data_IF_584322590404
#
_entry.id   IF_584322590404
#
_cell.length_a   1.000
_cell.length_b   1.000
_cell.length_c   1.000
_cell.angle_alpha   90.00
_cell.angle_beta   90.00
_cell.angle_gamma   90.00
#
_symmetry.space_group_name_H-M   'P 1'
#
loop_
_entity.id
_entity.type
_entity.pdbx_description
1 polymer ?
#
# COMPACT_ATOMS: atom_id res chain seq x y z
N UNK A 1 -9.81 -21.01 27.45
CA UNK A 1 -9.73 -21.23 26.38
C UNK A 1 -10.00 -21.89 25.01
N UNK A 2 -11.26 -21.59 24.34
CA UNK A 2 -12.14 -21.90 23.63
C UNK A 2 -10.78 -22.94 22.78
N UNK A 3 -11.40 -24.40 22.14
CA UNK A 3 -10.77 -25.37 20.99
C UNK A 3 -10.75 -24.47 19.58
N UNK A 4 -11.66 -23.88 19.37
CA UNK A 4 -12.17 -22.94 18.14
C UNK A 4 -11.27 -21.88 18.40
N UNK A 5 -11.11 -20.87 19.40
CA UNK A 5 -10.34 -20.07 19.45
C UNK A 5 -9.07 -20.45 19.20
N UNK A 6 -7.68 -21.38 19.68
CA UNK A 6 -6.63 -22.10 19.95
C UNK A 6 -6.48 -22.02 18.21
N UNK A 7 -7.53 -22.76 17.17
CA UNK A 7 -7.25 -23.47 15.94
C UNK A 7 -7.23 -21.93 14.86
N UNK A 8 -7.85 -20.74 15.29
CA UNK A 8 -7.98 -19.32 14.94
C UNK A 8 -6.31 -18.88 14.69
N UNK A 9 -5.76 -18.73 16.12
CA UNK A 9 -4.74 -18.30 16.86
C UNK A 9 -4.09 -19.02 16.17
N UNK A 10 -3.93 -20.02 16.06
CA UNK A 10 -2.52 -20.89 15.01
C UNK A 10 -2.86 -20.51 13.54
N UNK A 11 -3.89 -20.71 13.01
CA UNK A 11 -4.27 -20.03 11.60
C UNK A 11 -3.57 -19.07 11.56
N UNK A 12 -4.04 -17.57 11.96
CA UNK A 12 -3.34 -16.79 12.11
C UNK A 12 -1.37 -16.58 12.89
N UNK A 13 -1.20 -17.30 13.23
CA UNK A 13 0.44 -17.82 13.66
C UNK A 13 1.04 -17.76 12.05
N UNK A 14 0.53 -19.01 11.49
CA UNK A 14 1.20 -19.35 9.97
C UNK A 14 0.56 -18.75 9.19
N UNK A 15 -0.01 -17.66 8.77
CA UNK A 15 -0.73 -16.51 8.35
C UNK A 15 0.67 -15.56 8.03
N UNK A 16 0.90 -15.12 9.49
CA UNK A 16 1.80 -13.99 10.13
C UNK A 16 3.47 -14.62 9.33
N UNK A 17 3.19 -16.05 9.50
CA UNK A 17 5.22 -16.75 9.24
C UNK A 17 5.26 -16.44 8.01
N UNK A 18 4.37 -16.66 6.93
CA UNK A 18 3.86 -16.76 5.64
C UNK A 18 4.53 -15.64 5.06
N UNK A 19 3.54 -15.01 5.39
CA UNK A 19 4.05 -12.99 5.07
C UNK A 19 5.11 -12.94 5.00
N UNK A 20 5.83 -12.86 6.76
CA UNK A 20 7.41 -13.09 7.14
C UNK A 20 8.19 -12.93 5.84
N UNK A 21 8.15 -14.70 5.57
CA UNK A 21 8.93 -15.38 5.03
C UNK A 21 8.73 -14.65 3.30
N UNK A 22 7.46 -14.23 2.55
CA UNK A 22 7.49 -13.63 1.58
C UNK A 22 8.15 -12.30 1.47
N UNK A 23 8.06 -11.41 2.30
CA UNK A 23 9.13 -10.38 2.71
C UNK A 23 10.16 -10.89 2.43
N UNK A 24 10.94 -11.01 3.31
CA UNK A 24 12.39 -11.85 3.77
C UNK A 24 12.65 -11.89 2.07
N UNK A 25 11.89 -12.85 1.68
CA UNK A 25 12.19 -13.51 0.35
C UNK A 25 12.22 -12.40 -0.89
N UNK A 26 11.48 -11.55 -1.03
CA UNK A 26 11.46 -10.11 -1.68
C UNK A 26 12.21 -9.75 -1.39
N UNK A 27 13.08 -8.81 -0.10
CA UNK A 27 13.85 -8.12 0.08
C UNK A 27 15.51 -8.75 -0.77
N UNK A 28 15.15 -9.89 -0.51
CA UNK A 28 16.51 -10.78 -1.00
C UNK A 28 16.71 -10.88 -2.40
N UNK A 29 15.58 -11.15 -3.43
CA UNK A 29 15.56 -11.32 -4.91
C UNK A 29 15.79 -9.55 -4.72
N UNK A 30 15.06 -8.58 -4.50
CA UNK A 30 15.44 -7.32 -5.23
C UNK A 30 17.02 -6.92 -4.74
N UNK A 31 17.79 -7.77 -3.86
CA UNK A 31 19.21 -7.98 -3.69
C UNK A 31 20.01 -8.38 -4.41
N UNK A 32 19.47 -9.43 -4.44
CA UNK A 32 20.32 -10.77 -5.31
C UNK A 32 19.70 -11.12 -6.60
N UNK A 33 18.53 -10.60 -6.93
CA UNK A 33 17.65 -11.02 -7.92
C UNK A 33 17.02 -11.99 -8.45
N UNK A 34 17.51 -12.81 -7.30
CA UNK A 34 16.30 -14.43 -7.17
C UNK A 34 15.97 -14.50 -5.76
N UNK A 35 14.60 -15.07 -5.74
CA UNK A 35 14.25 -15.96 -4.61
C UNK A 35 14.11 -17.98 -4.77
N UNK A 36 14.03 -18.13 -4.26
CA UNK A 36 14.79 -20.06 -3.88
C UNK A 36 13.24 -20.33 -3.44
N UNK A 37 12.41 -19.66 -3.04
CA UNK A 37 11.09 -19.94 -1.93
C UNK A 37 9.88 -20.23 -2.54
N UNK A 38 9.97 -21.40 -2.92
CA UNK A 38 8.20 -21.76 -3.98
C UNK A 38 7.37 -21.74 -3.02
N UNK A 39 5.68 -22.37 -3.58
CA UNK A 39 5.03 -22.21 -3.52
C UNK A 39 4.61 -23.51 -2.38
N UNK A 40 5.10 -24.82 -3.15
CA UNK A 40 5.33 -26.01 -2.00
C UNK A 40 6.11 -25.42 -0.91
N UNK A 41 7.18 -25.11 -0.79
CA UNK A 41 8.33 -24.95 0.28
C UNK A 41 7.22 -24.43 1.76
N UNK A 42 6.74 -23.53 1.44
CA UNK A 42 6.07 -22.36 1.99
C UNK A 42 4.71 -23.34 2.70
N UNK A 43 3.97 -24.34 1.70
CA UNK A 43 2.81 -25.26 1.71
C UNK A 43 3.32 -26.47 3.10
N UNK A 44 4.73 -26.88 2.53
CA UNK A 44 5.42 -27.67 3.68
C UNK A 44 5.38 -27.07 5.04
N UNK A 45 6.11 -25.81 4.82
CA UNK A 45 6.44 -25.72 6.02
C UNK A 45 5.45 -25.17 6.96
N UNK A 46 3.91 -24.30 6.34
CA UNK A 46 3.07 -23.99 7.39
C UNK A 46 2.42 -24.96 7.42
N UNK A 47 1.82 -26.17 6.92
CA UNK A 47 1.47 -26.99 6.45
C UNK A 47 -0.36 -26.75 6.92
N UNK A 48 -0.72 -25.25 5.49
CA UNK A 48 -1.52 -25.26 5.14
C UNK A 48 -1.76 -25.79 3.56
N UNK A 49 -3.02 -25.36 3.10
CA UNK A 49 -3.86 -25.66 1.96
C UNK A 49 -2.79 -25.13 0.72
N UNK A 50 -2.59 -25.73 -0.50
CA UNK A 50 -1.55 -24.76 -1.42
C UNK A 50 -2.69 -23.94 -1.76
N UNK A 51 -4.01 -23.82 -1.99
CA UNK A 51 -4.81 -22.73 -2.30
C UNK A 51 -4.58 -21.57 -1.38
N UNK A 52 -4.54 -21.74 0.06
CA UNK A 52 -4.57 -20.77 1.57
C UNK A 52 -3.52 -19.96 0.59
N UNK A 53 -2.02 -20.57 0.79
CA UNK A 53 -0.85 -20.10 0.27
C UNK A 53 -0.37 -19.34 -0.50
N UNK A 54 -1.00 -19.83 -1.53
CA UNK A 54 -1.72 -19.20 -2.95
C UNK A 54 -2.75 -17.98 -2.92
N UNK A 55 -3.20 -17.80 -2.32
CA UNK A 55 -3.95 -16.45 -1.99
C UNK A 55 -3.50 -15.97 -0.89
N UNK A 56 -2.87 -15.91 0.16
CA UNK A 56 -1.63 -15.52 1.06
C UNK A 56 -0.85 -14.78 0.36
N UNK A 57 0.02 -15.37 -0.76
CA UNK A 57 1.26 -14.81 -2.27
C UNK A 57 0.47 -13.90 -2.86
N UNK A 58 -0.74 -13.78 -3.35
CA UNK A 58 -1.64 -13.13 -4.51
C UNK A 58 -2.29 -12.07 -3.66
N UNK A 59 -2.13 -12.02 -2.12
CA UNK A 59 -2.49 -10.79 -1.63
C UNK A 59 -1.42 -10.11 -1.00
N UNK A 60 -0.36 -10.41 -0.42
CA UNK A 60 0.85 -10.06 -0.70
C UNK A 60 1.24 -9.35 -1.77
N UNK A 61 1.57 -9.95 -3.02
CA UNK A 61 1.65 -9.20 -3.95
C UNK A 61 0.73 -7.83 -4.31
N UNK A 62 -0.56 -7.68 -4.44
CA UNK A 62 -0.86 -6.78 -4.81
C UNK A 62 -1.36 -6.00 -3.20
N UNK A 63 -1.04 -6.13 -2.09
CA UNK A 63 -0.98 -4.99 -0.89
C UNK A 63 0.67 -4.38 -0.34
N UNK A 64 1.77 -5.16 -2.05
CA UNK A 64 3.32 -4.46 -1.90
C UNK A 64 2.59 -2.91 -2.43
N UNK A 65 3.74 -2.07 -1.61
CA UNK A 65 3.36 -0.45 -1.63
C UNK A 65 3.44 0.11 -3.13
N UNK A 66 4.67 -0.86 -3.61
CA UNK A 66 5.19 -0.19 -4.72
C UNK A 66 3.70 -0.30 -6.08
N UNK A 67 3.26 -1.83 -5.90
CA UNK A 67 2.00 -2.16 -6.68
C UNK A 67 1.42 -1.24 -6.24
N UNK A 68 0.54 -1.02 -4.89
CA UNK A 68 -0.48 -0.17 -4.47
C UNK A 68 0.13 1.19 -4.74
N UNK A 69 0.98 1.98 -5.32
CA UNK A 69 1.48 3.51 -5.34
C UNK A 69 1.36 3.21 -6.90
N UNK A 70 1.87 2.48 -7.62
CA UNK A 70 1.69 2.34 -9.40
C UNK A 70 -0.13 2.13 -9.34
N UNK A 71 -0.68 1.63 -8.51
CA UNK A 71 -2.09 1.20 -9.28
C UNK A 71 -3.17 2.18 -8.78
N UNK A 72 -3.00 2.80 -7.47
CA UNK A 72 -3.70 4.20 -7.29
C UNK A 72 -3.16 5.78 -8.28
N UNK A 73 -1.87 5.80 -8.43
CA UNK A 73 -1.43 6.37 -9.55
C UNK A 73 -1.58 6.35 -10.57
N UNK A 74 -2.05 5.28 -11.58
CA UNK A 74 -2.72 4.70 -12.92
C UNK A 74 -4.12 4.88 -12.71
N UNK A 75 -5.24 4.66 -11.92
CA UNK A 75 -6.32 5.26 -11.32
C UNK A 75 -6.69 6.35 -10.91
N UNK A 76 -5.39 7.27 -10.58
CA UNK A 76 -6.11 9.09 -10.28
C UNK A 76 -5.71 9.67 -11.54
N UNK A 77 -4.70 9.45 -11.97
CA UNK A 77 -4.47 9.71 -13.43
C UNK A 77 -5.93 9.72 -14.48
N UNK A 78 -6.00 8.40 -14.46
CA UNK A 78 -7.58 8.36 -15.44
C UNK A 78 -8.31 8.83 -15.05
N UNK A 79 -8.78 9.28 -13.73
CA UNK A 79 -9.59 9.77 -13.02
C UNK A 79 -9.98 11.58 -13.17
N UNK A 80 -8.76 12.05 -13.45
CA UNK A 80 -8.33 13.14 -13.19
C UNK A 80 -7.96 13.90 -14.88
N UNK A 81 -7.26 12.66 -15.32
CA UNK A 81 -6.61 13.46 -16.79
C UNK A 81 -7.26 12.26 -18.02
N UNK A 82 -8.80 12.73 -18.33
CA UNK A 82 -9.17 12.01 -19.28
C UNK A 82 -8.09 11.26 -20.68
N UNK A 83 -6.81 11.23 -20.89
CA UNK A 83 -5.74 11.05 -21.44
C UNK A 83 -4.61 10.39 -20.81
N UNK A 84 -4.60 9.06 -21.65
CA UNK A 84 -4.08 8.17 -21.11
C UNK A 84 -2.23 8.49 -21.40
N UNK A 85 -1.12 7.98 -20.76
CA UNK A 85 0.24 8.55 -20.93
C UNK A 85 0.55 10.66 -20.64
N UNK A 86 0.05 11.22 -19.51
CA UNK A 86 0.49 12.41 -19.09
C UNK A 86 1.55 12.10 -17.90
N UNK A 87 2.85 13.06 -17.83
CA UNK A 87 3.49 13.06 -16.73
C UNK A 87 3.09 13.24 -15.38
N UNK A 88 1.39 13.46 -15.44
CA UNK A 88 1.08 13.41 -13.97
C UNK A 88 1.22 12.03 -13.35
N UNK A 89 0.85 10.77 -14.23
CA UNK A 89 1.02 9.94 -13.53
C UNK A 89 2.38 9.61 -12.50
N UNK A 90 3.83 9.80 -13.15
CA UNK A 90 4.85 9.62 -12.61
C UNK A 90 5.15 10.69 -11.54
N UNK A 91 4.54 12.04 -11.75
CA UNK A 91 4.44 12.84 -10.32
C UNK A 91 3.25 12.19 -9.42
N UNK A 92 2.27 11.45 -9.42
CA UNK A 92 1.43 11.10 -8.74
C UNK A 92 2.29 10.11 -7.87
N UNK A 93 2.74 9.07 -8.74
CA UNK A 93 3.89 7.72 -8.02
C UNK A 93 4.95 8.10 -7.59
N UNK A 94 5.80 9.94 -7.52
CA UNK A 94 6.34 10.03 -6.81
C UNK A 94 5.92 10.62 -5.61
N UNK A 95 4.71 11.29 -5.75
CA UNK A 95 3.97 11.45 -4.45
C UNK A 95 3.54 10.09 -3.68
N UNK A 96 3.30 9.46 -3.87
CA UNK A 96 2.97 8.53 -3.27
C UNK A 96 4.20 7.85 -2.49
N UNK A 97 5.70 7.62 -3.53
CA UNK A 97 6.32 6.79 -2.62
C UNK A 97 6.94 7.20 -1.59
N UNK A 98 6.54 9.01 -1.40
CA UNK A 98 7.41 10.08 -0.81
C UNK A 98 6.32 10.17 0.63
N UNK A 99 5.12 10.28 0.12
CA UNK A 99 4.46 10.90 0.98
C UNK A 99 3.21 9.93 1.44
N UNK A 100 3.22 9.18 0.88
CA UNK A 100 1.82 7.74 1.02
C UNK A 100 1.64 7.58 2.82
N UNK A 101 2.92 7.07 3.17
CA UNK A 101 3.36 6.65 4.51
C UNK A 101 2.80 7.90 5.59
N UNK A 102 3.19 8.91 5.10
CA UNK A 102 2.80 9.96 6.22
C UNK A 102 0.89 10.08 5.73
N UNK A 103 0.76 9.90 4.82
CA UNK A 103 -0.71 9.90 4.58
C UNK A 103 -1.63 8.96 5.45
N UNK A 104 -0.94 7.92 5.27
CA UNK A 104 -1.53 6.27 5.86
C UNK A 104 -1.51 6.66 6.96
N UNK A 105 -0.19 7.31 7.77
CA UNK A 105 0.21 6.87 9.26
C UNK A 105 -0.25 8.10 10.59
N UNK A 106 -0.20 9.44 9.77
CA UNK A 106 -0.14 10.55 10.25
C UNK A 106 -1.38 11.57 10.11
N UNK A 107 -1.68 11.54 8.63
CA UNK A 107 -2.76 12.69 8.38
C UNK A 107 -4.52 12.07 8.68
N UNK A 108 -5.09 12.89 9.44
CA UNK A 108 -6.85 12.72 9.25
C UNK A 108 -7.41 14.31 8.48
N UNK A 109 -8.46 13.83 8.35
CA UNK A 109 -9.46 15.00 7.57
C UNK A 109 -9.86 16.38 8.54
N UNK A 110 -9.34 16.25 9.54
CA UNK A 110 -8.87 18.04 10.48
C UNK A 110 -7.36 18.54 10.02
N UNK A 111 -6.09 17.90 9.74
CA UNK A 111 -5.11 18.05 9.89
C UNK A 111 -4.44 17.81 8.29
N UNK A 112 -5.22 17.41 7.29
CA UNK A 112 -5.01 17.61 5.77
C UNK A 112 -4.64 18.52 4.85
N UNK A 113 -5.68 19.22 5.14
CA UNK A 113 -5.68 20.85 4.16
C UNK A 113 -4.93 21.54 5.11
N UNK A 114 -4.14 21.63 6.37
CA UNK A 114 -2.86 22.35 6.71
C UNK A 114 -1.87 22.08 5.92
N UNK A 115 -1.70 20.55 5.93
CA UNK A 115 -0.14 19.57 5.80
C UNK A 115 -0.38 19.99 4.45
N UNK A 116 -1.53 20.13 3.24
CA UNK A 116 -1.10 20.40 1.95
C UNK A 116 -0.92 21.75 1.26
N UNK A 117 -1.39 22.49 2.28
CA UNK A 117 -1.34 23.91 2.23
C UNK A 117 -0.04 24.34 2.29
N UNK A 118 1.06 23.41 3.20
CA UNK A 118 2.21 23.35 3.33
C UNK A 118 3.12 22.62 2.38
N UNK A 119 2.69 21.57 2.46
CA UNK A 119 3.67 20.62 1.32
C UNK A 119 3.61 21.16 0.46
N UNK A 120 2.64 21.63 -0.47
CA UNK A 120 2.25 21.10 -2.17
C UNK A 120 3.34 21.89 -3.11
N UNK A 121 3.35 23.04 -2.48
CA UNK A 121 5.37 23.56 -3.13
C UNK A 121 6.30 22.86 -3.21
N UNK A 122 6.58 22.35 -2.03
CA UNK A 122 7.77 21.60 -1.50
C UNK A 122 8.04 20.12 -2.75
N UNK A 123 6.58 19.54 -2.58
CA UNK A 123 6.64 18.59 -3.34
C UNK A 123 6.72 18.79 -4.94
N UNK A 124 6.20 19.57 -5.22
CA UNK A 124 6.15 20.06 -6.83
C UNK A 124 7.97 20.43 -7.08
N UNK A 125 7.79 21.39 -6.33
CA UNK A 125 9.80 21.63 -6.93
C UNK A 125 10.52 20.49 -6.37
N UNK A 126 10.75 19.52 -6.00
CA UNK A 126 11.22 18.14 -5.31
C UNK A 126 10.88 17.21 -6.49
N UNK A 127 9.96 17.61 -7.21
CA UNK A 127 9.28 16.77 -8.17
C UNK A 127 10.35 16.83 -9.36
N UNK A 128 10.28 18.06 -10.15
CA UNK A 128 11.31 19.01 -11.00
C UNK A 128 12.01 18.82 -10.53
N UNK A 129 12.79 19.07 -9.85
CA UNK A 129 14.44 18.61 -9.28
C UNK A 129 14.74 17.33 -9.66
N UNK A 130 14.27 16.39 -9.31
CA UNK A 130 14.23 14.81 -9.12
C UNK A 130 14.29 14.19 -10.61
N UNK A 131 13.01 14.81 -11.69
CA UNK A 131 12.56 13.84 -13.05
C UNK A 131 12.47 15.86 -14.04
N UNK A 132 13.58 15.87 -13.95
CA UNK A 132 13.63 16.92 -15.15
C UNK A 132 13.05 16.73 -16.70
N UNK A 133 13.03 15.65 -16.63
CA UNK A 133 12.53 14.68 -18.29
C UNK A 133 11.37 14.55 -18.40
N UNK A 134 10.78 14.90 -17.26
CA UNK A 134 8.71 14.45 -16.80
C UNK A 134 8.32 15.93 -16.79
N UNK A 135 8.46 16.59 -17.55
CA UNK A 135 7.89 18.14 -17.25
C UNK A 135 5.96 18.14 -16.68
N UNK A 136 5.49 18.36 -15.95
CA UNK A 136 3.64 18.26 -15.16
C UNK A 136 3.60 19.97 -15.24
N UNK A 137 2.25 20.09 -15.53
CA UNK A 137 1.94 21.42 -15.09
C UNK A 137 1.88 21.72 -13.64
N UNK A 138 2.20 23.32 -13.76
CA UNK A 138 1.82 23.99 -12.46
C UNK A 138 1.09 23.99 -11.66
N UNK A 139 -0.24 23.95 -12.33
CA UNK A 139 -1.12 23.36 -11.36
C UNK A 139 -1.09 22.19 -10.24
N UNK A 140 -0.18 21.43 -10.92
CA UNK A 140 0.50 20.11 -9.83
C UNK A 140 0.88 20.75 -8.48
N UNK A 141 1.16 22.00 -8.74
CA UNK A 141 1.49 22.46 -7.56
C UNK A 141 0.95 23.10 -6.33
N UNK A 142 -0.46 23.07 -6.74
CA UNK A 142 -1.39 23.31 -5.89
C UNK A 142 -1.71 22.56 -4.55
N UNK A 143 -2.18 23.16 -3.80
CA UNK A 143 -2.66 22.18 -1.83
C UNK A 143 -4.05 21.62 -2.68
N UNK A 144 -4.53 21.91 -3.38
CA UNK A 144 -5.39 21.38 -3.44
C UNK A 144 -5.71 20.03 -4.53
N UNK A 145 -4.41 19.82 -5.24
CA UNK A 145 -4.12 18.61 -6.10
C UNK A 145 -3.02 17.99 -5.46
N UNK A 146 -2.78 18.51 -4.60
CA UNK A 146 -1.94 17.06 -2.96
C UNK A 146 -2.63 16.53 -2.48
N UNK A 147 -4.18 17.49 -2.13
CA UNK A 147 -4.83 16.97 -0.85
C UNK A 147 -5.80 15.68 -1.92
N UNK A 148 -6.06 16.19 -3.09
CA UNK A 148 -7.10 14.86 -3.65
C UNK A 148 -5.74 13.53 -4.45
N UNK A 149 -4.97 13.86 -4.15
CA UNK A 149 -4.06 12.71 -4.93
C UNK A 149 -3.25 12.12 -3.56
N UNK A 150 -3.67 12.20 -2.33
CA UNK A 150 -3.45 11.73 -1.16
C UNK A 150 -4.71 11.35 -0.84
N UNK A 151 -5.77 12.04 -0.62
CA UNK A 151 -7.07 11.43 -0.24
C UNK A 151 -7.44 9.96 -1.22
N UNK A 152 -7.21 10.08 -2.38
CA UNK A 152 -7.41 9.55 -3.39
C UNK A 152 -6.36 7.99 -2.94
N UNK A 153 -4.75 7.74 -2.45
CA UNK A 153 -4.14 7.14 -2.04
C UNK A 153 -4.70 6.40 -1.20
N UNK A 154 -5.23 7.17 0.21
CA UNK A 154 -5.78 6.88 1.15
C UNK A 154 -7.25 5.80 0.88
N UNK A 155 -7.32 6.41 0.09
CA UNK A 155 -8.78 5.74 0.06
C UNK A 155 -8.93 4.10 -1.00
N UNK A 156 -7.45 4.53 -1.82
CA UNK A 156 -6.65 2.94 -2.55
C UNK A 156 -6.39 1.88 -1.45
N UNK A 157 -5.55 2.61 -0.49
CA UNK A 157 -5.04 1.99 0.50
C UNK A 157 -6.49 1.11 1.48
N UNK A 158 -7.02 1.93 2.15
CA UNK A 158 -8.72 1.40 3.18
C UNK A 158 -8.63 0.43 2.26
N UNK A 159 -9.29 0.52 0.92
CA UNK A 159 -9.80 -0.40 0.42
C UNK A 159 -9.10 -1.70 -0.19
N UNK A 160 -7.98 -2.04 -0.17
CA UNK A 160 -6.90 -2.87 -0.55
C UNK A 160 -7.24 -3.64 1.04
N UNK A 161 -7.12 -2.84 1.66
CA UNK A 161 -7.11 -3.44 3.44
C UNK A 161 -9.01 -4.14 4.13
N UNK A 162 -9.62 -3.74 3.47
CA UNK A 162 -11.10 -4.29 3.29
C UNK A 162 -10.96 -5.39 2.45
N UNK A 163 -10.77 -5.18 0.99
CA UNK A 163 -10.43 -6.04 0.37
C UNK A 163 -10.23 -7.94 0.74
N UNK A 164 -9.02 -7.65 1.60
CA UNK A 164 -8.06 -8.23 2.61
C UNK A 164 -8.89 -9.07 3.06
N UNK A 165 -9.74 -8.24 4.29
CA UNK A 165 -10.33 -8.38 5.63
C UNK A 165 -11.39 -9.31 5.36
N UNK A 166 -12.58 -8.63 3.73
CA UNK A 166 -13.63 -9.78 3.76
C UNK A 166 -13.07 -10.71 2.77
N UNK A 167 -11.92 -11.21 2.49
CA UNK A 167 -10.86 -12.08 2.28
C UNK A 167 -11.05 -13.35 3.31
N UNK A 168 -11.21 -12.84 4.67
CA UNK A 168 -11.41 -13.78 5.86
C UNK A 168 -9.76 -13.58 6.71
N UNK A 169 -9.03 -12.59 6.57
CA UNK A 169 -7.79 -12.52 7.02
C UNK A 169 -7.84 -11.51 7.99
N UNK A 170 -7.32 -12.04 9.09
CA UNK A 170 -6.98 -11.17 10.53
C UNK A 170 -6.51 -10.18 10.25
N UNK A 171 -6.85 -9.07 10.86
CA UNK A 171 -6.28 -7.72 11.27
C UNK A 171 -4.70 -7.18 10.87
N UNK A 172 -4.33 -8.56 12.16
CA UNK A 172 -2.20 -8.64 12.12
C UNK A 172 -2.21 -8.90 10.33
N UNK A 173 -2.52 -9.51 10.15
CA UNK A 173 -2.03 -10.77 8.74
C UNK A 173 -2.18 -9.19 7.72
N UNK A 174 -3.32 -9.00 7.71
CA UNK A 174 -3.41 -7.77 6.51
C UNK A 174 -2.56 -6.40 6.99
N UNK A 175 -2.26 -6.16 8.08
CA UNK A 175 -1.33 -5.00 8.52
C UNK A 175 -0.25 -5.57 7.84
N UNK A 176 0.48 -6.58 8.18
CA UNK A 176 1.64 -7.40 8.43
C UNK A 176 1.96 -7.30 6.47
N UNK A 177 0.76 -7.81 5.95
CA UNK A 177 0.92 -7.98 4.39
C UNK A 177 1.49 -6.53 3.41
N UNK A 178 0.38 -5.30 4.38
CA UNK A 178 0.69 -4.00 3.92
C UNK A 178 2.68 -3.40 4.36
N UNK A 179 2.99 -4.23 5.09
CA UNK A 179 4.36 -3.38 5.86
C UNK A 179 4.09 -2.24 6.20
N UNK A 180 2.73 -1.89 6.67
CA UNK A 180 2.69 -0.77 7.57
C UNK A 180 2.11 -1.02 8.93
N UNK A 181 3.08 -0.43 10.05
CA UNK A 181 2.10 -0.23 11.56
C UNK A 181 1.22 0.36 11.59
N UNK A 182 -0.13 0.32 11.48
CA UNK A 182 -0.77 0.96 11.67
C UNK A 182 -2.10 0.07 12.77
N UNK A 183 -2.70 1.17 13.40
CA UNK A 183 -3.83 0.40 14.54
C UNK A 183 -5.31 0.39 14.30
N UNK A 184 -6.16 -0.65 14.47
CA UNK A 184 -7.54 -0.49 14.03
C UNK A 184 -8.18 0.68 14.59
N UNK A 185 -8.13 1.23 15.78
CA UNK A 185 -7.91 2.59 15.26
C UNK A 185 -7.52 3.75 14.50
N UNK A 186 -6.92 4.04 14.37
CA UNK A 186 -6.08 4.81 12.94
C UNK A 186 -6.68 4.30 11.74
N UNK A 187 -6.70 3.17 11.58
CA UNK A 187 -7.47 2.73 10.18
C UNK A 187 -8.65 3.19 9.77
N UNK A 188 -9.83 3.27 11.24
CA UNK A 188 -11.23 3.76 11.19
C UNK A 188 -11.18 5.02 10.68
N UNK A 189 -9.93 5.81 11.25
CA UNK A 189 -9.81 7.40 10.76
C UNK A 189 -10.26 7.57 9.51
N UNK A 190 -8.81 6.87 8.68
CA UNK A 190 -8.48 6.51 7.47
C UNK A 190 -10.12 6.01 6.87
N UNK A 191 -10.58 5.73 7.02
CA UNK A 191 -11.81 4.96 6.63
C UNK A 191 -13.15 6.47 6.15
N UNK A 192 -12.87 7.85 6.94
CA UNK A 192 -13.67 8.78 6.91
C UNK A 192 -13.29 9.67 6.00
N UNK A 193 -11.59 9.29 5.47
CA UNK A 193 -11.12 10.21 4.31
C UNK A 193 -12.11 9.79 2.64
#
# INVERSE_FOLDING_TARGET
MDWEEIEKQRLIGKQLMIVDLIHIENDKAYKTGFSFVTTENLQKWSGMEESEVKKLIDTCAYMDDFKLSCEAAGDFERTQNKTTGSNAYMFYLSTYSRLGSTAIIALNKEVLDDYCNHAAKMNYEQYKETYPEYPIDEEMGKAEMLKKALEHYIRWFVKHCNSALETGFDWDVVIRMARTEISQERFKVLEQI
#
